data_IF_832959561976
#
_entry.id   IF_832959561976
#
_cell.length_a   1.000
_cell.length_b   1.000
_cell.length_c   1.000
_cell.angle_alpha   90.00
_cell.angle_beta   90.00
_cell.angle_gamma   90.00
#
_symmetry.space_group_name_H-M   'P 1'
#
loop_
_entity.id
_entity.type
_entity.pdbx_description
1 polymer ?
#
# COMPACT_ATOMS: atom_id res chain seq x y z
N UNK A 1 3.66 -3.36 -17.21
CA UNK A 1 4.42 -2.77 -16.27
C UNK A 1 5.40 -3.51 -15.32
N UNK A 2 6.23 -2.67 -14.64
CA UNK A 2 6.89 -3.09 -13.95
C UNK A 2 6.94 -2.20 -12.13
N UNK A 3 6.87 -2.95 -11.82
CA UNK A 3 7.01 -2.32 -10.10
C UNK A 3 8.58 -2.58 -9.87
N UNK A 4 8.89 -1.59 -9.39
CA UNK A 4 10.04 -1.17 -8.64
C UNK A 4 10.50 -0.95 -7.17
N UNK A 5 9.39 -0.25 -5.97
CA UNK A 5 9.73 0.19 -5.32
C UNK A 5 8.43 0.02 -3.91
N UNK A 6 8.19 0.41 -3.07
CA UNK A 6 6.88 0.56 -2.08
C UNK A 6 7.52 1.57 -0.84
N UNK A 7 6.57 2.11 -0.43
CA UNK A 7 7.28 2.59 0.90
C UNK A 7 5.96 3.11 1.63
N UNK A 8 5.48 2.87 3.15
CA UNK A 8 4.85 3.21 3.91
C UNK A 8 5.63 4.43 4.77
N UNK A 9 4.77 5.29 5.20
CA UNK A 9 5.06 6.88 6.37
C UNK A 9 3.76 6.71 7.16
N UNK A 10 4.39 7.17 8.56
CA UNK A 10 2.99 7.47 9.13
C UNK A 10 3.61 9.09 8.83
N UNK A 11 2.46 9.58 8.80
CA UNK A 11 2.57 11.25 8.67
C UNK A 11 2.75 11.64 10.06
N UNK A 12 3.36 12.64 10.09
CA UNK A 12 3.26 13.92 11.26
C UNK A 12 3.02 15.20 10.59
N UNK A 13 2.28 15.79 11.49
CA UNK A 13 2.05 17.37 11.53
C UNK A 13 2.84 18.23 11.07
N UNK A 14 3.04 18.44 9.38
CA UNK A 14 3.80 20.04 9.48
C UNK A 14 3.47 21.54 9.71
N UNK A 15 1.88 21.31 9.77
CA UNK A 15 1.64 22.00 10.24
C UNK A 15 0.57 22.63 11.13
N UNK A 16 0.36 23.23 12.38
CA UNK A 16 -0.85 23.14 13.55
C UNK A 16 -2.02 23.26 13.21
N UNK A 17 -2.19 23.68 12.12
CA UNK A 17 -3.94 23.91 11.27
C UNK A 17 -4.23 22.52 10.62
N UNK A 18 -3.59 21.65 10.03
CA UNK A 18 -3.41 20.51 9.29
C UNK A 18 -3.90 18.99 10.12
N UNK A 19 -4.45 18.24 9.95
CA UNK A 19 -4.99 16.89 10.08
C UNK A 19 -3.91 15.46 9.36
N UNK A 20 -2.87 15.82 8.90
CA UNK A 20 -2.01 15.31 8.16
C UNK A 20 -1.54 13.87 9.37
N UNK A 21 -1.23 14.17 10.21
CA UNK A 21 -1.04 13.37 11.51
C UNK A 21 -1.89 12.14 11.46
N UNK A 22 -3.16 12.55 11.38
CA UNK A 22 -4.29 11.33 11.15
C UNK A 22 -4.59 10.82 10.35
N UNK A 23 -3.44 10.64 9.18
CA UNK A 23 -3.28 9.55 7.69
C UNK A 23 -1.58 9.14 8.44
N UNK A 24 -1.95 7.89 7.20
CA UNK A 24 -0.77 7.14 6.38
C UNK A 24 -0.37 7.26 5.62
N UNK A 25 0.77 7.21 4.74
CA UNK A 25 0.98 7.32 3.28
C UNK A 25 1.79 6.02 2.97
N UNK A 26 1.13 5.46 1.61
CA UNK A 26 1.31 4.10 1.13
C UNK A 26 1.53 4.37 -0.35
N UNK A 27 3.07 3.88 -0.89
CA UNK A 27 3.16 4.20 -1.98
C UNK A 27 4.09 3.26 -2.69
N UNK A 28 3.19 3.22 -4.03
CA UNK A 28 4.28 1.95 -4.96
C UNK A 28 4.64 2.88 -5.90
N UNK A 29 6.07 2.38 -6.60
CA UNK A 29 6.62 3.04 -7.50
C UNK A 29 6.75 2.09 -8.45
N UNK A 30 6.33 2.61 -10.16
CA UNK A 30 6.18 1.51 -11.37
C UNK A 30 7.01 2.34 -12.71
N UNK A 31 7.37 1.77 -13.16
CA UNK A 31 7.75 1.99 -14.63
C UNK A 31 6.12 1.63 -15.93
N UNK A 32 6.16 2.49 -16.33
CA UNK A 32 5.15 2.65 -17.53
C UNK A 32 5.39 3.17 -18.89
N UNK A 33 5.73 2.32 -19.72
CA UNK A 33 6.83 2.52 -20.71
C UNK A 33 7.88 2.96 -20.39
N UNK A 34 8.75 4.18 -20.64
CA UNK A 34 9.89 4.77 -19.97
C UNK A 34 9.65 5.67 -18.91
N UNK A 35 8.46 5.82 -18.47
CA UNK A 35 8.37 6.98 -17.16
C UNK A 35 8.28 5.87 -15.88
N UNK A 36 9.35 6.40 -14.95
CA UNK A 36 8.92 6.02 -13.51
C UNK A 36 8.10 7.04 -12.86
N UNK A 37 6.80 6.22 -12.35
CA UNK A 37 5.51 7.28 -11.69
C UNK A 37 5.25 6.61 -10.31
N UNK A 38 5.37 7.35 -9.25
CA UNK A 38 4.52 6.72 -7.92
C UNK A 38 3.14 7.08 -7.80
N UNK A 39 2.03 6.25 -7.42
CA UNK A 39 1.12 6.00 -7.09
C UNK A 39 0.73 6.07 -5.45
N UNK A 40 0.51 6.65 -4.91
CA UNK A 40 0.03 7.25 -3.33
C UNK A 40 -1.17 7.02 -3.00
N UNK A 41 -1.22 6.31 -1.65
CA UNK A 41 -2.72 6.37 -1.06
C UNK A 41 -2.70 6.62 0.36
N UNK A 42 -3.59 7.79 0.42
CA UNK A 42 -3.39 8.59 2.28
C UNK A 42 -4.88 7.88 2.49
N UNK A 43 -4.86 7.56 3.93
CA UNK A 43 -5.57 6.69 4.27
C UNK A 43 -5.51 7.03 5.59
N UNK A 44 -6.61 6.83 6.73
CA UNK A 44 -6.82 7.51 7.93
C UNK A 44 -5.69 6.11 9.08
N UNK A 45 -5.07 6.65 9.78
CA UNK A 45 -4.38 6.33 10.87
C UNK A 45 -4.78 4.96 11.45
N UNK A 46 -6.12 5.53 12.26
CA UNK A 46 -6.59 4.47 12.94
C UNK A 46 -7.08 2.92 12.41
N UNK A 47 -6.81 2.92 10.50
CA UNK A 47 -7.09 1.59 10.26
C UNK A 47 -6.21 0.94 10.37
N UNK A 48 -5.09 1.52 10.87
CA UNK A 48 -3.86 0.14 11.38
C UNK A 48 -3.98 -0.06 12.43
N UNK A 49 -5.48 0.40 13.69
CA UNK A 49 -5.62 0.35 14.94
C UNK A 49 -6.54 -1.00 14.88
N UNK A 50 -7.88 -0.88 13.49
CA UNK A 50 -8.19 -1.84 13.51
C UNK A 50 -8.44 -2.82 12.78
N UNK A 51 -6.95 -2.87 12.23
CA UNK A 51 -6.68 -3.90 10.96
C UNK A 51 -7.06 -5.65 10.75
N UNK A 52 -7.30 -5.87 12.08
CA UNK A 52 -7.85 -7.52 12.54
C UNK A 52 -9.47 -7.35 11.98
N UNK A 53 -9.84 -6.16 11.99
CA UNK A 53 -11.40 -6.10 11.85
C UNK A 53 -11.55 -5.72 10.56
N UNK A 54 -10.69 -5.75 9.66
CA UNK A 54 -10.85 -4.73 8.54
C UNK A 54 -10.34 -5.63 6.96
N UNK A 55 -9.00 -6.34 7.77
CA UNK A 55 -8.27 -6.90 6.86
C UNK A 55 -8.17 -8.52 7.19
N UNK A 56 -7.55 -9.68 6.80
CA UNK A 56 -6.90 -11.17 7.08
C UNK A 56 -5.88 -11.03 7.72
N UNK A 57 -5.05 -9.81 8.52
CA UNK A 57 -3.99 -9.76 8.83
C UNK A 57 -3.74 -9.93 10.29
N UNK A 58 -2.96 -10.81 11.33
CA UNK A 58 -3.29 -10.88 12.46
C UNK A 58 -2.37 -9.46 13.62
N UNK A 59 -1.68 -9.05 12.31
CA UNK A 59 -1.27 -7.96 13.34
C UNK A 59 -0.39 -7.26 12.29
N UNK A 60 0.10 -5.88 12.68
CA UNK A 60 1.31 -5.29 12.22
C UNK A 60 2.33 -5.07 12.95
N UNK A 61 3.38 -5.76 12.10
CA UNK A 61 3.40 -6.42 10.84
C UNK A 61 2.72 -7.38 10.62
N UNK A 62 2.23 -7.45 9.35
CA UNK A 62 1.19 -8.38 8.56
C UNK A 62 1.97 -9.29 8.07
N UNK A 63 2.90 -9.17 7.67
CA UNK A 63 4.00 -10.25 7.67
C UNK A 63 5.71 -10.01 7.43
N UNK A 64 6.21 -11.16 6.99
CA UNK A 64 7.61 -10.95 6.67
C UNK A 64 8.45 -11.33 5.48
N UNK A 65 9.40 -10.66 5.23
CA UNK A 65 9.87 -11.23 4.11
C UNK A 65 11.20 -11.54 4.70
N UNK A 66 12.07 -12.38 4.84
CA UNK A 66 13.16 -13.03 4.95
C UNK A 66 13.18 -12.14 6.35
N UNK A 67 14.47 -10.82 6.88
CA UNK A 67 14.31 -10.36 8.57
C UNK A 67 13.65 -9.29 8.21
N UNK A 68 12.98 -8.85 7.11
CA UNK A 68 12.05 -7.47 7.26
C UNK A 68 10.25 -7.89 7.53
N UNK A 69 10.01 -6.94 8.93
CA UNK A 69 8.63 -6.60 9.01
C UNK A 69 8.15 -5.73 7.83
N UNK A 70 7.48 -6.29 7.18
CA UNK A 70 6.16 -5.52 6.61
C UNK A 70 4.55 -5.18 6.88
N UNK A 71 4.73 -3.98 6.96
CA UNK A 71 3.36 -3.14 7.67
C UNK A 71 2.53 -2.42 7.07
N UNK A 72 1.15 -2.39 6.92
CA UNK A 72 0.29 -2.34 6.63
C UNK A 72 0.44 -1.24 5.87
N UNK A 73 0.68 -0.14 6.11
CA UNK A 73 0.87 1.47 4.95
C UNK A 73 2.20 0.94 4.24
N UNK A 74 3.02 -0.28 4.30
CA UNK A 74 3.70 -0.65 2.81
C UNK A 74 2.76 -1.17 1.75
N UNK A 75 1.93 -2.09 2.29
CA UNK A 75 0.99 -2.82 0.93
C UNK A 75 -0.09 -1.81 0.22
N UNK A 76 -0.76 -0.83 1.53
CA UNK A 76 -2.30 -0.94 0.90
C UNK A 76 -1.79 -0.23 -0.17
N UNK A 77 -1.04 0.68 -0.97
CA UNK A 77 -1.03 1.34 -2.17
C UNK A 77 -0.58 -0.04 -3.25
N UNK A 78 0.07 -0.72 -2.82
CA UNK A 78 0.09 -2.10 -3.69
C UNK A 78 -1.75 -2.82 -3.84
N UNK A 79 -1.69 -3.35 -2.56
CA UNK A 79 -3.49 -3.85 -3.16
C UNK A 79 -4.38 -2.95 -3.24
N UNK A 80 -4.50 -1.35 -3.57
CA UNK A 80 -5.40 -0.42 -4.10
C UNK A 80 -5.24 -0.49 -5.90
N UNK A 81 -3.92 -0.72 -5.79
CA UNK A 81 -3.21 -0.48 -7.28
C UNK A 81 -3.59 -2.35 -8.08
N UNK A 82 -3.52 -2.88 -7.15
CA UNK A 82 -3.65 -4.73 -7.95
C UNK A 82 -4.96 -4.60 -8.08
N UNK A 83 -6.18 -4.62 -7.28
CA UNK A 83 -7.34 -4.36 -7.41
C UNK A 83 -7.69 -3.24 -8.59
N UNK A 84 -7.83 -2.55 -7.86
CA UNK A 84 -8.21 -1.26 -8.94
C UNK A 84 -7.26 -0.92 -10.49
N UNK A 85 -7.65 -1.37 -11.33
CA UNK A 85 -6.61 -0.66 -12.37
C UNK A 85 -6.60 0.45 -13.00
N UNK A 86 -7.94 1.28 -12.24
CA UNK A 86 -8.15 2.41 -12.85
C UNK A 86 -6.67 3.79 -12.19
N UNK A 87 -6.37 3.02 -11.30
CA UNK A 87 -5.39 3.88 -10.46
C UNK A 87 -4.30 3.51 -11.39
N UNK A 88 -3.74 3.18 -11.93
CA UNK A 88 -2.79 2.95 -13.10
C UNK A 88 -2.81 4.54 -13.90
N UNK A 89 -1.95 5.14 -13.26
CA UNK A 89 -1.86 6.74 -13.81
C UNK A 89 -2.51 7.89 -13.46
N UNK A 90 -2.81 7.00 -12.70
CA UNK A 90 -3.22 8.35 -10.79
C UNK A 90 -2.01 8.63 -10.01
N UNK A 91 -1.86 9.77 -9.94
CA UNK A 91 -1.03 9.81 -8.47
C UNK A 91 -1.16 9.73 -7.59
N UNK A 92 -2.30 10.00 -6.62
CA UNK A 92 -2.67 9.72 -5.58
C UNK A 92 -4.18 9.64 -5.37
N UNK A 93 -4.52 8.59 -4.51
CA UNK A 93 -6.17 8.04 -3.55
C UNK A 93 -6.17 8.43 -2.49
N UNK A 94 -7.18 8.58 -1.86
CA UNK A 94 -7.93 9.36 -0.87
C UNK A 94 -8.88 8.45 0.24
N UNK A 95 -8.29 7.53 1.02
CA UNK A 95 -9.28 6.43 1.61
C UNK A 95 -9.78 7.17 3.07
N UNK A 96 -11.06 7.49 3.40
CA UNK A 96 -11.32 7.97 4.76
C UNK A 96 -12.30 7.28 5.62
N UNK A 97 -12.88 5.87 4.61
CA UNK A 97 -14.26 4.91 4.49
C UNK A 97 -13.57 3.66 5.10
N UNK A 98 -13.74 2.80 6.27
CA UNK A 98 -13.46 1.88 5.98
C UNK A 98 -13.99 0.86 5.51
N UNK A 99 -15.32 1.42 4.91
CA UNK A 99 -15.62 0.18 4.17
C UNK A 99 -15.28 0.34 2.15
N UNK A 100 -14.40 1.36 2.32
CA UNK A 100 -13.94 1.38 1.09
C UNK A 100 -12.95 1.03 1.15
N UNK A 101 -11.89 0.78 2.55
CA UNK A 101 -10.64 0.50 2.67
C UNK A 101 -10.68 -1.10 2.25
N UNK A 102 -11.29 -1.95 3.27
CA UNK A 102 -11.69 -3.09 3.35
C UNK A 102 -11.67 -3.83 1.87
N UNK A 103 -12.49 -3.39 1.41
CA UNK A 103 -12.71 -3.89 0.19
C UNK A 103 -11.05 -4.10 -1.18
N UNK A 104 -10.06 -3.75 -0.55
CA UNK A 104 -9.23 -4.04 -1.26
C UNK A 104 -8.14 -5.16 -0.72
N UNK A 105 -8.50 -5.61 0.48
CA UNK A 105 -8.29 -7.14 0.87
C UNK A 105 -8.52 -8.06 1.03
N UNK A 106 -9.39 -8.85 0.26
CA UNK A 106 -9.74 -9.70 -0.01
C UNK A 106 -8.50 -10.97 -0.54
N UNK A 107 -8.97 -12.08 -0.03
CA UNK A 107 -7.58 -13.21 0.03
C UNK A 107 -6.79 -13.10 -1.24
N UNK A 108 -7.09 -13.04 -2.58
CA UNK A 108 -7.19 -13.44 -3.41
C UNK A 108 -5.37 -12.24 -3.92
N UNK A 109 -6.41 -11.01 -3.53
CA UNK A 109 -5.26 -9.46 -3.16
C UNK A 109 -4.44 -9.70 -2.61
N UNK A 110 -4.86 -10.43 -1.57
CA UNK A 110 -3.71 -10.36 -0.23
C UNK A 110 -2.17 -11.51 -0.87
N UNK A 111 -2.84 -12.67 -1.23
CA UNK A 111 -1.90 -13.46 -1.68
C UNK A 111 -1.15 -12.78 -2.98
N UNK A 112 -1.35 -11.94 -3.82
CA UNK A 112 -1.17 -11.32 -4.97
C UNK A 112 -0.12 -10.07 -4.11
N UNK A 113 -0.80 -9.59 -3.65
CA UNK A 113 0.69 -8.70 -2.60
C UNK A 113 1.32 -8.84 -1.84
N UNK A 114 1.13 -10.40 -1.48
CA UNK A 114 2.58 -11.29 -0.74
C UNK A 114 3.23 -11.79 -1.84
N UNK A 115 3.07 -12.32 -3.06
CA UNK A 115 4.21 -12.74 -4.12
C UNK A 115 4.84 -11.74 -4.77
N UNK A 116 3.65 -10.35 -5.18
CA UNK A 116 4.95 -9.21 -5.56
C UNK A 116 5.68 -8.70 -4.99
N UNK A 117 5.73 -8.81 -3.22
CA UNK A 117 6.64 -8.36 -2.53
C UNK A 117 8.08 -9.21 -2.11
N UNK A 118 7.63 -10.44 -1.95
CA UNK A 118 8.47 -11.69 -2.08
C UNK A 118 9.32 -11.25 -3.74
N UNK A 119 8.58 -11.28 -4.39
CA UNK A 119 9.51 -11.14 -5.83
C UNK A 119 9.96 -9.48 -5.83
N UNK A 120 9.49 -8.91 -5.54
CA UNK A 120 10.60 -7.17 -5.56
C UNK A 120 11.49 -7.31 -4.52
N UNK A 121 11.40 -7.99 -3.73
CA UNK A 121 12.51 -8.20 -2.25
C UNK A 121 13.74 -9.18 -3.03
N UNK A 122 13.78 -9.50 -3.97
CA UNK A 122 14.77 -10.61 -4.30
C UNK A 122 14.92 -10.31 -5.45
N UNK A 123 14.11 -9.92 -5.91
CA UNK A 123 14.79 -9.31 -7.81
C UNK A 123 14.55 -7.99 -8.07
N UNK A 124 14.25 -7.36 -6.74
CA UNK A 124 14.20 -5.89 -7.05
C UNK A 124 13.36 -4.81 -7.95
N UNK A 125 12.19 -5.99 -9.04
CA UNK A 125 11.07 -5.77 -9.47
C UNK A 125 10.30 -6.73 -10.32
N UNK A 126 9.15 -6.24 -10.14
CA UNK A 126 8.12 -7.00 -10.41
C UNK A 126 7.49 -6.93 -11.74
N UNK A 127 7.11 -7.83 -12.53
CA UNK A 127 6.45 -7.50 -13.99
C UNK A 127 4.76 -7.85 -13.57
N UNK A 128 3.99 -6.87 -14.01
CA UNK A 128 2.45 -7.22 -13.47
C UNK A 128 1.72 -6.96 -14.72
N UNK A 129 1.00 -7.52 -15.20
CA UNK A 129 -0.38 -7.79 -16.07
C UNK A 129 -1.08 -6.45 -15.92
#
# INVERSE_FOLDING_TARGET
MVIVGYAGHELEKAQPNTSEDFFNRSEVTYILGEQEKTFSVLYVRYFEEVLQEITPFEGNPVFKIEEQDIYLRDIVALACFIKNKEFRGQKRVYINRIEDFQKYFDDKTVVKVQDIMAELHKNKKVEIA
#
